data_IF_936133067447
#
_entry.id   IF_936133067447
#
_cell.length_a   1.000
_cell.length_b   1.000
_cell.length_c   1.000
_cell.angle_alpha   90.00
_cell.angle_beta   90.00
_cell.angle_gamma   90.00
#
_symmetry.space_group_name_H-M   'P 1'
#
loop_
_entity.id
_entity.type
_entity.pdbx_description
1 polymer ?
#
# COMPACT_ATOMS: atom_id res chain seq x y z
N UNK A 1 8.24 -16.58 -16.54
CA UNK A 1 7.34 -15.91 -16.20
C UNK A 1 7.40 -15.25 -15.31
N UNK A 2 6.89 -13.10 -15.01
CA UNK A 2 7.07 -13.10 -13.98
C UNK A 2 5.89 -12.84 -12.43
N UNK A 3 5.23 -12.69 -12.25
CA UNK A 3 4.11 -12.82 -11.57
C UNK A 3 4.13 -12.23 -10.10
N UNK A 4 3.28 -10.94 -10.30
CA UNK A 4 2.89 -10.23 -8.92
C UNK A 4 1.90 -10.53 -8.47
N UNK A 5 1.32 -10.44 -6.84
CA UNK A 5 0.76 -11.21 -6.23
C UNK A 5 -0.23 -9.40 -5.48
N UNK A 6 -1.58 -9.18 -6.16
CA UNK A 6 -2.09 -8.49 -4.90
C UNK A 6 -2.64 -9.25 -3.71
N UNK A 7 -2.50 -8.85 -2.28
CA UNK A 7 -3.01 -9.38 -1.65
C UNK A 7 -3.27 -8.37 -0.43
N UNK A 8 -4.31 -9.09 0.82
CA UNK A 8 -4.57 -8.22 1.78
C UNK A 8 -3.84 -7.77 2.85
N UNK A 9 -3.67 -7.25 3.56
CA UNK A 9 -2.59 -7.06 4.88
C UNK A 9 -3.42 -6.40 5.81
N UNK A 10 -2.48 -6.69 7.05
CA UNK A 10 -3.16 -5.77 8.65
C UNK A 10 -1.46 -5.16 8.20
N UNK A 11 -1.55 -3.88 9.44
CA UNK A 11 -0.81 -3.49 9.97
C UNK A 11 0.61 -4.36 10.16
N UNK A 12 0.56 -5.49 10.69
CA UNK A 12 1.42 -6.64 11.33
C UNK A 12 1.46 -7.23 10.14
N UNK A 13 0.98 -6.95 8.91
CA UNK A 13 1.67 -7.88 7.96
C UNK A 13 0.50 -8.59 6.92
N UNK A 14 1.42 -9.44 6.09
CA UNK A 14 0.16 -10.79 5.66
C UNK A 14 -0.39 -11.74 6.67
N UNK A 15 -1.41 -11.54 6.26
CA UNK A 15 -1.77 -12.56 6.99
C UNK A 15 -1.18 -14.32 6.83
N UNK A 16 -1.85 -14.99 7.69
CA UNK A 16 -1.55 -16.48 7.89
C UNK A 16 -1.92 -17.14 6.18
N UNK A 17 -2.46 -16.60 5.71
CA UNK A 17 -3.17 -17.59 3.96
C UNK A 17 -2.73 -16.36 2.97
N UNK A 18 -2.36 -15.33 3.24
CA UNK A 18 -1.75 -14.71 1.82
C UNK A 18 0.08 -15.03 2.17
N UNK A 19 0.31 -15.07 3.72
CA UNK A 19 1.78 -15.86 3.28
C UNK A 19 2.13 -17.27 3.10
N UNK A 20 0.81 -17.52 3.38
CA UNK A 20 0.96 -19.60 2.53
C UNK A 20 0.49 -18.84 0.73
N UNK A 21 0.20 -18.34 0.60
CA UNK A 21 0.18 -18.18 -1.26
C UNK A 21 1.56 -18.09 -1.49
N UNK A 22 2.43 -17.14 -0.56
CA UNK A 22 3.60 -16.54 -1.28
C UNK A 22 4.91 -17.99 -1.11
N UNK A 23 4.27 -18.49 -0.21
CA UNK A 23 5.74 -19.61 0.46
C UNK A 23 5.08 -20.75 -0.74
N UNK A 24 3.67 -21.02 -0.74
CA UNK A 24 3.43 -22.19 -2.23
C UNK A 24 3.67 -21.78 -3.16
N UNK A 25 4.19 -20.90 -3.78
CA UNK A 25 4.60 -19.94 -5.02
C UNK A 25 5.88 -20.27 -4.86
N UNK A 26 6.62 -19.99 -4.20
CA UNK A 26 8.08 -19.90 -4.07
C UNK A 26 8.59 -21.41 -4.00
N UNK A 27 7.63 -22.40 -3.64
CA UNK A 27 8.14 -24.06 -3.09
C UNK A 27 7.71 -24.79 -4.53
N UNK A 28 6.78 -23.69 -5.25
CA UNK A 28 6.83 -24.64 -6.68
C UNK A 28 7.31 -23.52 -8.27
N UNK A 29 8.77 -22.80 -7.58
CA UNK A 29 9.58 -22.12 -8.52
C UNK A 29 8.96 -21.12 -9.14
N UNK A 30 7.69 -20.32 -8.32
CA UNK A 30 7.30 -19.53 -9.47
C UNK A 30 7.92 -18.21 -9.14
N UNK A 31 8.37 -17.58 -10.66
CA UNK A 31 9.07 -15.86 -10.33
C UNK A 31 8.31 -14.90 -9.47
N UNK A 32 8.12 -14.75 -8.59
CA UNK A 32 7.52 -13.72 -8.18
C UNK A 32 8.47 -12.48 -8.30
N UNK A 33 7.67 -11.68 -8.56
CA UNK A 33 8.20 -10.10 -9.20
C UNK A 33 8.08 -9.01 -7.80
N UNK A 34 6.20 -9.66 -7.23
CA UNK A 34 6.16 -8.38 -6.72
C UNK A 34 5.34 -9.06 -5.62
N UNK A 35 5.23 -8.53 -4.46
CA UNK A 35 4.24 -8.66 -3.80
C UNK A 35 3.27 -7.40 -3.28
N UNK A 36 2.18 -6.94 -3.69
CA UNK A 36 1.98 -5.84 -3.66
C UNK A 36 0.65 -5.61 -2.70
N UNK A 37 0.73 -4.75 -1.77
CA UNK A 37 -0.12 -5.12 -0.43
C UNK A 37 -0.97 -4.37 -0.13
N UNK A 38 -2.73 -4.50 -0.41
CA UNK A 38 -3.80 -3.64 -0.11
C UNK A 38 -3.99 -2.81 1.05
N UNK A 39 -3.29 -1.86 1.30
CA UNK A 39 -3.12 -1.73 2.60
C UNK A 39 -4.29 -0.40 3.04
N UNK A 40 -5.64 -0.83 3.59
CA UNK A 40 -6.95 -0.29 2.93
C UNK A 40 -7.73 -0.95 3.93
N UNK A 41 -9.07 -0.58 4.38
CA UNK A 41 -10.45 -1.25 5.16
C UNK A 41 -9.62 -2.68 6.39
N UNK A 42 -8.96 -2.13 7.31
CA UNK A 42 -8.14 -3.52 7.98
C UNK A 42 -9.38 -3.47 9.28
N UNK A 43 -10.82 -2.73 9.25
CA UNK A 43 -11.62 -3.25 9.91
C UNK A 43 -11.67 -3.97 11.63
N UNK A 44 -10.61 -3.21 11.83
CA UNK A 44 -10.54 -3.46 13.55
C UNK A 44 -11.39 -2.39 14.10
N UNK A 45 -12.60 -2.80 14.81
CA UNK A 45 -13.44 -1.92 15.57
C UNK A 45 -12.81 -1.12 16.96
N UNK A 46 -12.02 -1.48 17.16
CA UNK A 46 -11.37 -1.01 18.80
C UNK A 46 -10.25 -0.23 18.31
N UNK A 47 -9.58 -0.20 16.84
CA UNK A 47 -8.36 1.04 16.74
C UNK A 47 -9.17 2.36 15.91
N UNK A 48 -8.35 3.45 16.39
CA UNK A 48 -8.12 5.03 15.92
C UNK A 48 -7.50 5.13 15.09
N UNK A 49 -8.25 4.89 13.54
CA UNK A 49 -7.48 5.18 12.73
C UNK A 49 -7.41 6.44 12.06
N UNK A 50 -7.97 7.58 12.98
CA UNK A 50 -7.98 9.37 12.44
C UNK A 50 -6.19 9.75 12.57
N UNK A 51 -6.12 10.08 10.84
CA UNK A 51 -4.65 10.61 10.54
C UNK A 51 -3.59 9.92 10.71
N UNK A 52 -3.77 8.19 10.75
CA UNK A 52 -3.00 6.81 10.71
C UNK A 52 -2.81 6.32 9.54
N UNK A 53 -3.50 6.54 8.72
CA UNK A 53 -3.64 5.50 7.87
C UNK A 53 -2.20 5.31 6.74
N UNK A 54 -1.49 6.48 6.44
CA UNK A 54 -0.33 6.71 6.11
C UNK A 54 0.82 5.63 6.62
N UNK A 55 0.85 6.36 8.25
CA UNK A 55 2.05 4.85 9.30
C UNK A 55 1.34 3.75 9.09
N UNK A 56 -0.06 3.53 8.69
CA UNK A 56 -0.41 2.04 9.09
C UNK A 56 0.17 0.99 7.57
N UNK A 57 0.34 1.90 6.86
CA UNK A 57 0.51 1.77 5.47
C UNK A 57 1.72 1.41 5.13
N UNK A 58 2.51 2.26 5.61
CA UNK A 58 3.86 2.15 6.10
C UNK A 58 4.56 0.88 6.62
N UNK A 59 4.02 0.47 8.15
CA UNK A 59 4.23 0.02 8.99
C UNK A 59 3.55 -2.00 7.96
N UNK A 60 3.09 -1.70 7.11
CA UNK A 60 2.34 -2.83 6.89
C UNK A 60 3.40 -2.87 5.66
N UNK A 61 3.42 -2.19 4.76
CA UNK A 61 5.21 -2.54 4.33
C UNK A 61 5.98 -3.56 4.64
N UNK A 62 6.60 -2.71 6.22
CA UNK A 62 7.71 -3.34 6.68
C UNK A 62 7.63 -4.37 7.13
N UNK A 63 6.52 -4.62 7.92
CA UNK A 63 6.21 -6.38 8.35
C UNK A 63 6.45 -7.43 6.92
N UNK A 64 6.13 -6.66 5.91
CA UNK A 64 5.37 -7.55 4.38
C UNK A 64 6.76 -7.82 4.18
N UNK A 65 8.33 -6.92 4.16
CA UNK A 65 9.45 -6.98 4.01
C UNK A 65 10.26 -7.99 5.05
N UNK A 66 9.84 -7.18 6.13
CA UNK A 66 10.32 -8.59 7.08
C UNK A 66 10.02 -10.17 7.15
N UNK A 67 8.53 -10.54 6.48
CA UNK A 67 8.36 -11.68 6.22
C UNK A 67 8.94 -12.17 4.60
N UNK A 68 8.82 -11.54 3.98
CA UNK A 68 9.76 -11.79 2.67
C UNK A 68 10.95 -12.15 3.18
N UNK A 69 11.88 -11.23 3.72
CA UNK A 69 13.31 -11.55 3.70
C UNK A 69 13.78 -12.52 4.23
N UNK A 70 13.64 -13.31 4.88
CA UNK A 70 13.79 -14.81 5.27
C UNK A 70 13.31 -16.08 3.86
N UNK A 71 12.03 -15.44 3.65
CA UNK A 71 12.35 -16.55 2.27
C UNK A 71 13.02 -16.32 0.83
N UNK A 72 13.98 -15.35 0.86
CA UNK A 72 14.80 -14.73 0.14
C UNK A 72 15.79 -14.96 0.45
N UNK A 73 16.74 -15.57 1.01
CA UNK A 73 18.03 -15.62 1.78
C UNK A 73 19.56 -15.41 0.82
N UNK A 74 19.03 -15.05 -0.92
CA UNK A 74 20.24 -14.66 -1.56
C UNK A 74 19.81 -13.38 -1.76
N UNK A 75 18.41 -13.05 -1.57
CA UNK A 75 18.65 -11.49 -1.75
C UNK A 75 19.07 -10.21 -0.70
N UNK A 76 19.75 -9.18 -1.57
CA UNK A 76 20.10 -8.16 -0.64
C UNK A 76 18.24 -7.53 -0.05
N UNK A 77 18.95 -7.05 1.07
CA UNK A 77 18.02 -5.87 2.13
C UNK A 77 17.28 -5.31 0.79
N UNK A 78 17.78 -4.17 0.01
CA UNK A 78 17.50 -3.47 -1.36
C UNK A 78 16.57 -4.71 -2.47
N UNK A 79 17.05 -5.68 -2.62
CA UNK A 79 16.04 -6.92 -3.24
C UNK A 79 14.96 -7.01 -3.11
N UNK A 80 14.61 -7.36 -1.61
CA UNK A 80 13.60 -7.66 -1.25
C UNK A 80 12.82 -6.34 -1.02
N UNK A 81 13.16 -5.14 -0.64
CA UNK A 81 12.55 -4.25 -0.81
C UNK A 81 11.87 -3.99 -2.04
N UNK A 82 12.45 -4.09 -3.41
CA UNK A 82 12.00 -3.87 -4.70
C UNK A 82 10.97 -4.98 -4.76
N UNK A 83 10.71 -5.89 -4.18
CA UNK A 83 9.54 -6.74 -4.08
C UNK A 83 8.13 -6.51 -3.35
N UNK A 84 8.17 -5.44 -2.69
CA UNK A 84 7.06 -5.12 -1.58
C UNK A 84 6.59 -3.90 -2.47
N UNK A 85 5.08 -4.23 -2.73
CA UNK A 85 4.38 -2.79 -3.63
C UNK A 85 2.92 -2.67 -2.44
N UNK A 86 3.12 -1.32 -2.02
CA UNK A 86 1.26 -0.61 -1.77
C UNK A 86 0.51 0.30 -2.44
N UNK A 87 -0.67 -0.92 -2.18
CA UNK A 87 -1.57 -0.31 -2.59
C UNK A 87 -2.96 0.68 -1.46
N UNK A 88 -2.53 1.57 -1.41
CA UNK A 88 -3.99 2.52 -0.41
C UNK A 88 -5.00 2.37 -1.38
N UNK A 89 -6.07 2.97 -0.36
CA UNK A 89 -7.41 2.83 -1.04
C UNK A 89 -7.40 4.80 -0.76
N UNK A 90 -7.45 5.26 -1.50
CA UNK A 90 -7.35 7.35 -1.84
C UNK A 90 -8.46 7.66 -0.97
N UNK A 91 -8.36 8.48 0.12
CA UNK A 91 -9.52 9.40 0.58
C UNK A 91 -10.50 8.48 1.66
N UNK A 92 -11.86 8.69 1.42
CA UNK A 92 -12.06 7.97 2.51
C UNK A 92 -12.48 6.84 2.15
N UNK A 93 -12.66 5.35 2.67
CA UNK A 93 -12.11 4.13 2.74
C UNK A 93 -14.28 3.25 2.98
N UNK A 94 -13.80 2.37 2.56
CA UNK A 94 -15.10 1.75 3.31
C UNK A 94 -15.87 1.60 4.41
N UNK A 95 -14.95 1.69 5.20
CA UNK A 95 -14.42 2.13 6.74
C UNK A 95 -14.66 3.49 6.87
N UNK A 96 -15.74 4.24 6.89
CA UNK A 96 -15.51 5.57 6.87
C UNK A 96 -14.47 6.21 8.15
N UNK A 97 -14.32 5.45 9.00
CA UNK A 97 -12.91 5.84 10.14
C UNK A 97 -11.69 6.09 9.19
N UNK A 98 -11.69 5.14 8.05
CA UNK A 98 -10.26 4.82 7.32
C UNK A 98 -10.10 5.77 6.45
N UNK A 99 -9.17 6.70 6.31
CA UNK A 99 -9.13 8.27 5.63
C UNK A 99 -7.54 7.80 5.28
N UNK A 100 -7.38 7.70 4.07
CA UNK A 100 -6.27 8.50 3.44
C UNK A 100 -6.02 9.58 2.73
N UNK A 101 -4.97 10.81 2.88
CA UNK A 101 -5.12 11.87 2.80
C UNK A 101 -3.92 11.89 1.75
N UNK A 102 -4.05 13.10 1.36
CA UNK A 102 -2.60 13.68 0.26
C UNK A 102 -1.74 13.47 1.58
N UNK A 103 -1.32 13.61 2.26
CA UNK A 103 -0.56 13.79 3.59
C UNK A 103 0.11 12.52 3.66
N UNK A 104 -0.95 11.58 4.11
CA UNK A 104 -0.49 9.80 3.93
C UNK A 104 0.34 9.77 2.74
N UNK A 105 -0.17 10.05 1.19
CA UNK A 105 0.39 9.73 0.14
C UNK A 105 1.55 10.62 -0.01
N UNK A 106 2.08 11.61 0.28
CA UNK A 106 3.18 11.96 0.33
C UNK A 106 4.35 11.25 1.63
N UNK A 107 3.78 11.20 2.71
CA UNK A 107 4.28 10.54 3.77
C UNK A 107 4.85 8.95 3.08
N UNK A 108 3.97 8.03 2.59
CA UNK A 108 4.38 7.01 1.87
C UNK A 108 5.28 6.87 0.95
N UNK A 109 4.75 7.97 0.21
CA UNK A 109 6.44 8.19 -1.26
C UNK A 109 7.42 8.95 -0.43
N UNK A 110 7.59 9.28 0.74
CA UNK A 110 8.67 9.78 0.79
C UNK A 110 9.41 8.64 1.10
N UNK A 111 8.61 7.80 1.69
CA UNK A 111 9.74 6.37 2.85
C UNK A 111 9.78 5.59 1.76
N UNK A 112 8.73 5.29 0.75
CA UNK A 112 9.65 4.42 -0.36
C UNK A 112 10.54 4.88 -1.13
N UNK A 113 11.02 6.25 -1.41
CA UNK A 113 11.68 6.81 -1.92
C UNK A 113 13.26 6.34 -1.21
N UNK A 114 13.12 6.58 0.11
CA UNK A 114 14.29 5.91 0.99
C UNK A 114 14.23 4.84 1.53
N UNK A 115 13.76 3.66 0.67
CA UNK A 115 13.56 2.34 0.25
C UNK A 115 14.37 2.10 -1.02
N UNK A 116 14.66 2.70 -1.87
CA UNK A 116 15.97 2.80 -3.24
C UNK A 116 14.21 2.78 -4.34
N UNK A 117 14.79 2.48 -5.25
CA UNK A 117 14.25 1.57 -6.28
C UNK A 117 13.72 0.75 -6.56
N UNK A 118 12.73 0.46 -6.06
CA UNK A 118 11.75 -0.65 -6.14
C UNK A 118 10.97 -0.62 -7.50
N UNK A 119 10.33 -1.94 -7.65
CA UNK A 119 9.06 -1.48 -8.38
C UNK A 119 7.65 -0.96 -7.83
N UNK A 120 7.45 0.12 -8.63
CA UNK A 120 6.61 1.11 -7.95
C UNK A 120 5.87 0.96 -6.61
N UNK A 121 5.43 1.45 -5.90
CA UNK A 121 4.57 1.57 -4.92
C UNK A 121 3.06 1.73 -6.08
N UNK A 122 3.06 0.71 -6.27
CA UNK A 122 1.46 0.98 -7.32
C UNK A 122 0.19 1.11 -6.52
N UNK A 123 0.67 2.17 -6.96
CA UNK A 123 -0.91 3.08 -5.87
C UNK A 123 -2.04 3.06 -7.41
N UNK A 124 -2.97 2.37 -6.58
CA UNK A 124 -4.08 2.28 -7.59
C UNK A 124 -5.36 3.37 -6.77
N UNK A 125 -4.72 4.18 -7.26
CA UNK A 125 -5.94 5.06 -7.00
C UNK A 125 -6.62 5.75 -8.88
N UNK A 126 -7.75 5.35 -8.57
CA UNK A 126 -8.25 6.31 -9.99
C UNK A 126 -8.10 8.08 -9.25
N UNK A 127 -7.44 8.77 -10.53
CA UNK A 127 -7.57 10.24 -10.53
C UNK A 127 -8.79 10.53 -9.83
N UNK A 128 -9.49 10.80 -8.16
CA UNK A 128 -10.68 11.16 -8.47
C UNK A 128 -10.62 12.46 -8.25
N UNK A 129 -11.48 13.30 -8.49
CA UNK A 129 -11.55 14.60 -8.77
C UNK A 129 -11.56 15.19 -7.79
N UNK A 130 -11.10 16.70 -7.94
CA UNK A 130 -11.67 17.56 -6.16
C UNK A 130 -12.66 17.75 -6.24
N UNK A 131 -13.69 17.03 -5.09
CA UNK A 131 -15.02 17.25 -4.62
C UNK A 131 -14.89 18.73 -3.30
N UNK A 132 -15.47 19.81 -3.19
CA UNK A 132 -15.83 20.65 -2.36
C UNK A 132 -16.31 19.64 -1.32
N UNK A 133 -15.34 20.09 -0.13
CA UNK A 133 -15.70 18.95 1.04
C UNK A 133 -15.35 17.58 1.05
N UNK A 134 -16.31 17.23 2.33
CA UNK A 134 -15.44 16.08 3.08
C UNK A 134 -16.91 14.92 2.30
N UNK A 135 -16.99 13.98 1.83
CA UNK A 135 -18.10 12.74 2.20
C UNK A 135 -18.01 11.80 3.01
N UNK A 136 -18.92 11.44 3.55
CA UNK A 136 -18.55 10.54 4.96
C UNK A 136 -18.58 9.07 4.06
N UNK A 137 -18.91 8.62 2.89
CA UNK A 137 -19.00 7.56 2.48
C UNK A 137 -17.80 7.24 1.28
N UNK A 138 -17.12 6.47 0.83
CA UNK A 138 -16.44 5.90 -0.61
C UNK A 138 -17.01 6.56 -1.55
N UNK A 139 -16.17 7.04 -2.77
CA UNK A 139 -16.83 7.07 -4.14
C UNK A 139 -16.23 6.66 -5.07
N UNK A 140 -16.33 6.24 -6.31
CA UNK A 140 -15.56 6.07 -7.51
C UNK A 140 -14.99 7.48 -7.80
N UNK A 141 -16.00 8.26 -7.96
CA UNK A 141 -16.02 9.58 -8.56
C UNK A 141 -14.89 10.67 -7.82
N UNK A 142 -14.57 10.72 -6.45
CA UNK A 142 -13.78 11.62 -5.95
C UNK A 142 -13.55 10.51 -4.41
N UNK A 143 -12.27 11.51 -4.21
CA UNK A 143 -11.89 10.82 -3.01
C UNK A 143 -12.71 11.02 -1.41
N UNK A 144 -13.55 12.06 -1.29
CA UNK A 144 -14.38 12.67 -0.27
C UNK A 144 -13.41 13.03 0.54
N UNK A 145 -11.81 13.61 0.48
CA UNK A 145 -11.21 14.37 1.39
C UNK A 145 -10.79 15.80 0.25
N UNK A 146 -10.77 17.03 0.74
CA UNK A 146 -10.19 18.29 0.36
C UNK A 146 -8.76 18.25 -0.28
N UNK A 147 -9.17 18.41 -1.31
CA UNK A 147 -7.87 18.55 -2.45
C UNK A 147 -7.86 18.83 -3.42
N UNK A 148 -7.17 19.36 -4.01
CA UNK A 148 -6.74 20.16 -5.74
C UNK A 148 -6.70 19.06 -6.53
N UNK A 149 -7.00 19.41 -7.57
CA UNK A 149 -7.09 18.17 -8.85
C UNK A 149 -5.77 17.35 -8.91
N UNK A 150 -6.36 16.07 -9.08
CA UNK A 150 -4.42 15.42 -9.10
C UNK A 150 -3.66 14.88 -7.82
N UNK A 151 -4.14 15.97 -7.08
CA UNK A 151 -3.48 15.85 -5.71
C UNK A 151 -2.17 14.72 -5.15
N UNK A 152 -3.36 13.46 -5.08
CA UNK A 152 -2.44 12.11 -5.29
C UNK A 152 -1.82 11.67 -5.96
N UNK A 153 -1.88 11.77 -6.95
CA UNK A 153 -1.38 11.94 -8.70
C UNK A 153 0.39 12.45 -8.44
N UNK A 154 -0.21 13.83 -8.29
CA UNK A 154 0.65 14.02 -8.20
C UNK A 154 1.77 13.72 -6.93
N UNK A 155 1.76 13.72 -5.58
CA UNK A 155 2.02 12.90 -4.56
C UNK A 155 3.51 11.59 -5.17
N UNK A 156 2.57 10.51 -5.73
CA UNK A 156 2.97 9.27 -6.06
C UNK A 156 3.49 9.63 -7.37
N UNK A 157 3.52 10.61 -8.67
CA UNK A 157 4.52 10.77 -9.63
C UNK A 157 5.58 10.61 -9.30
N UNK A 158 5.96 11.01 -7.90
CA UNK A 158 7.26 11.89 -7.10
C UNK A 158 8.12 10.90 -7.23
N UNK A 159 7.47 9.10 -7.07
CA UNK A 159 8.36 8.10 -7.04
C UNK A 159 8.81 7.59 -8.20
N UNK A 160 8.11 7.58 -9.40
CA UNK A 160 8.60 7.51 -10.72
C UNK A 160 9.29 7.74 -11.55
N UNK A 161 9.99 8.96 -11.01
CA UNK A 161 10.68 10.36 -11.53
C UNK A 161 12.08 10.12 -11.48
#
# INVERSE_FOLDING_TARGET
MRVSFTLPVLPTGLTADGLRVVQNAIANDVDIGQVDVMAMDYDDPAFDYSGKMGDLAIQAAQRVHDQLAPLYPSKSDTQVWAMVGVTPMIGVNDDPREVFTVADADKLTAFARQKGPGPACHVVGQPRLAMPGRTPQPSNTCSGVTQTAWAFSSSFKQFGG
#
